data_IF_949408608623
#
_entry.id   IF_949408608623
#
_cell.length_a   1.000
_cell.length_b   1.000
_cell.length_c   1.000
_cell.angle_alpha   90.00
_cell.angle_beta   90.00
_cell.angle_gamma   90.00
#
_symmetry.space_group_name_H-M   'P 1'
#
loop_
_entity.id
_entity.type
_entity.pdbx_description
1 polymer ?
#
# COMPACT_ATOMS: atom_id res chain seq x y z
N UNK A 1 11.84 19.26 -23.14
CA UNK A 1 11.83 18.01 -23.23
C UNK A 1 11.36 17.70 -21.83
N UNK A 2 9.98 17.31 -21.34
CA UNK A 2 9.69 16.55 -20.15
C UNK A 2 9.62 15.33 -20.48
N UNK A 3 10.28 14.67 -19.83
CA UNK A 3 10.43 12.72 -19.73
C UNK A 3 9.21 12.36 -19.75
N UNK A 4 8.80 11.65 -21.10
CA UNK A 4 8.01 10.53 -21.40
C UNK A 4 7.57 10.11 -19.85
N UNK A 5 6.00 10.42 -20.14
CA UNK A 5 5.13 9.94 -19.14
C UNK A 5 4.69 8.40 -20.06
N UNK A 6 5.68 7.79 -19.49
CA UNK A 6 6.14 5.80 -19.69
C UNK A 6 4.03 5.63 -19.12
N UNK A 7 3.71 5.02 -20.20
CA UNK A 7 2.11 4.70 -19.78
C UNK A 7 2.74 3.72 -18.55
N UNK A 8 2.61 4.05 -17.20
CA UNK A 8 3.37 3.45 -16.38
C UNK A 8 1.93 2.21 -15.66
N UNK A 9 2.83 0.72 -16.21
CA UNK A 9 2.16 -0.41 -15.90
C UNK A 9 1.34 -0.24 -14.84
N UNK A 10 -0.17 -0.60 -14.92
CA UNK A 10 -1.07 -0.41 -13.29
C UNK A 10 -0.66 -1.26 -12.33
N UNK A 11 0.25 -2.30 -12.45
CA UNK A 11 1.18 -3.19 -11.46
C UNK A 11 2.08 -3.44 -11.82
N UNK A 12 3.06 -2.34 -11.31
CA UNK A 12 4.37 -2.53 -12.06
C UNK A 12 4.89 -3.83 -11.25
N UNK A 13 6.01 -4.55 -11.61
CA UNK A 13 6.76 -5.56 -10.91
C UNK A 13 7.60 -5.13 -9.56
N UNK A 14 7.65 -5.62 -8.68
CA UNK A 14 8.70 -5.25 -7.81
C UNK A 14 10.43 -5.74 -8.18
N UNK A 15 11.47 -5.02 -7.74
CA UNK A 15 12.24 -5.43 -8.51
C UNK A 15 12.95 -6.94 -7.86
N UNK A 16 12.34 -7.51 -6.73
CA UNK A 16 12.77 -8.52 -6.04
C UNK A 16 11.65 -10.07 -7.55
N UNK A 17 10.76 -9.36 -8.01
CA UNK A 17 10.19 -10.52 -8.57
C UNK A 17 10.45 -11.28 -9.03
N UNK A 18 11.02 -11.21 -10.39
CA UNK A 18 12.04 -11.74 -11.03
C UNK A 18 12.73 -13.23 -10.80
N UNK A 19 13.63 -12.52 -9.53
CA UNK A 19 14.42 -13.10 -8.56
C UNK A 19 13.59 -14.16 -7.72
N UNK A 20 12.95 -13.44 -7.22
CA UNK A 20 12.22 -14.70 -6.23
C UNK A 20 10.97 -15.84 -6.81
N UNK A 21 10.62 -14.96 -8.48
CA UNK A 21 10.16 -16.19 -9.24
C UNK A 21 11.07 -17.24 -9.31
N UNK A 22 12.28 -17.07 -9.81
CA UNK A 22 13.47 -18.20 -10.60
C UNK A 22 13.93 -18.96 -9.07
N UNK A 23 13.44 -18.18 -8.18
CA UNK A 23 14.03 -19.19 -6.43
C UNK A 23 12.63 -20.11 -6.44
N UNK A 24 11.43 -19.82 -6.42
CA UNK A 24 10.45 -20.23 -6.34
C UNK A 24 9.93 -21.68 -7.66
N UNK A 25 10.75 -21.25 -8.53
CA UNK A 25 10.91 -22.65 -9.77
C UNK A 25 11.90 -23.43 -9.48
N UNK A 26 12.89 -22.95 -9.02
CA UNK A 26 13.66 -23.95 -8.36
C UNK A 26 13.52 -25.07 -7.22
N UNK A 27 12.82 -24.35 -6.49
CA UNK A 27 12.29 -25.00 -5.14
C UNK A 27 10.96 -26.11 -5.39
N UNK A 28 10.30 -26.31 -6.74
CA UNK A 28 9.15 -26.75 -7.00
C UNK A 28 9.13 -27.98 -6.24
N UNK A 29 10.33 -28.40 -6.13
CA UNK A 29 10.48 -29.63 -5.09
C UNK A 29 10.43 -29.78 -3.76
N UNK A 30 10.23 -28.29 -3.27
CA UNK A 30 10.93 -27.96 -1.69
C UNK A 30 9.87 -27.40 -0.84
N UNK A 31 8.38 -27.61 -1.58
CA UNK A 31 7.11 -27.13 -0.47
C UNK A 31 7.26 -25.97 -0.50
N UNK A 32 7.81 -24.53 -1.00
CA UNK A 32 7.66 -23.04 -0.75
C UNK A 32 6.34 -22.96 -1.61
N UNK A 33 5.47 -22.52 -1.46
CA UNK A 33 4.20 -21.48 -2.13
C UNK A 33 4.47 -20.19 -2.10
N UNK A 34 4.55 -20.22 -3.75
CA UNK A 34 4.44 -18.51 -4.38
C UNK A 34 3.45 -17.76 -3.60
N UNK A 35 3.47 -16.58 -3.16
CA UNK A 35 2.56 -15.57 -3.21
C UNK A 35 2.94 -14.43 -3.27
N UNK A 36 1.84 -13.42 -3.16
CA UNK A 36 1.89 -11.75 -3.50
C UNK A 36 1.19 -10.95 -2.61
N UNK A 37 1.36 -10.01 -2.30
CA UNK A 37 0.95 -9.20 -1.19
C UNK A 37 0.34 -7.83 -1.88
N UNK A 38 -0.83 -7.02 -1.08
CA UNK A 38 -1.28 -6.62 -1.43
C UNK A 38 -1.78 -5.62 -0.60
N UNK A 39 -1.71 -4.33 -0.28
CA UNK A 39 -2.55 -3.52 0.59
C UNK A 39 -3.32 -2.45 -0.08
N UNK A 40 -4.69 -2.31 0.23
CA UNK A 40 -5.22 -1.11 -0.01
C UNK A 40 -5.56 -0.08 0.69
N UNK A 41 -5.72 1.33 0.47
CA UNK A 41 -6.48 2.43 1.82
C UNK A 41 -6.30 3.75 1.31
N UNK A 42 -6.86 4.66 1.94
CA UNK A 42 -6.84 6.16 1.57
C UNK A 42 -5.22 6.47 1.21
N UNK A 43 -3.98 6.27 2.08
CA UNK A 43 -3.04 6.92 1.87
C UNK A 43 -3.04 8.05 1.73
N UNK A 44 -3.42 9.06 2.79
CA UNK A 44 -3.73 10.28 2.22
C UNK A 44 -3.50 11.80 3.79
N UNK A 45 -1.98 11.23 3.57
CA UNK A 45 -0.79 11.07 2.77
C UNK A 45 -0.15 9.28 3.22
N UNK A 46 0.20 8.99 2.03
CA UNK A 46 1.13 7.68 2.48
C UNK A 46 2.46 7.96 3.56
N UNK A 47 2.77 6.97 4.01
CA UNK A 47 4.14 7.02 4.56
C UNK A 47 4.70 5.49 5.16
N UNK A 48 5.64 5.70 5.66
CA UNK A 48 6.84 4.03 5.80
C UNK A 48 6.11 3.37 6.73
N UNK A 49 4.96 3.41 7.62
CA UNK A 49 3.96 2.42 8.22
C UNK A 49 3.39 1.17 7.16
N UNK A 50 2.87 1.94 5.79
CA UNK A 50 2.13 1.33 5.17
C UNK A 50 3.06 0.37 4.35
N UNK A 51 4.61 0.74 4.08
CA UNK A 51 5.35 -0.09 3.34
C UNK A 51 5.91 -1.21 4.27
N UNK A 52 6.09 -1.00 5.85
CA UNK A 52 6.41 -1.63 6.24
C UNK A 52 5.18 -2.62 7.12
N UNK A 53 4.44 -2.66 6.48
CA UNK A 53 2.96 -3.28 7.04
C UNK A 53 3.15 -4.41 5.77
N UNK A 54 3.70 -4.40 4.87
CA UNK A 54 4.20 -5.18 3.82
C UNK A 54 4.90 -6.01 4.22
N UNK A 55 6.14 -5.60 5.05
CA UNK A 55 7.49 -6.37 5.05
C UNK A 55 7.19 -7.10 6.41
N UNK A 56 6.31 -6.63 7.04
CA UNK A 56 5.67 -7.72 8.62
C UNK A 56 4.96 -8.77 7.50
N UNK A 57 4.21 -8.47 6.90
CA UNK A 57 3.00 -9.33 6.34
C UNK A 57 4.09 -10.50 5.48
N UNK A 58 5.08 -9.82 4.82
CA UNK A 58 6.24 -11.21 3.97
C UNK A 58 6.29 -11.87 4.79
N UNK A 59 7.36 -11.10 5.98
CA UNK A 59 7.35 -12.06 7.19
C UNK A 59 7.09 -12.96 7.96
N UNK A 60 5.92 -12.78 7.91
CA UNK A 60 4.84 -13.76 8.75
C UNK A 60 4.55 -14.86 7.69
N UNK A 61 4.59 -14.47 6.09
CA UNK A 61 3.75 -15.71 5.24
C UNK A 61 4.99 -16.60 4.98
N UNK A 62 6.58 -15.70 5.06
CA UNK A 62 7.65 -16.60 5.09
C UNK A 62 7.96 -17.82 6.14
N UNK A 63 7.50 -17.22 7.25
CA UNK A 63 7.51 -18.25 8.06
C UNK A 63 6.81 -19.80 8.15
N UNK A 64 5.31 -19.74 7.43
CA UNK A 64 4.62 -20.38 6.55
C UNK A 64 4.65 -20.90 5.52
N UNK A 65 6.26 -20.34 5.44
CA UNK A 65 6.77 -21.60 3.54
C UNK A 65 5.76 -21.09 2.59
N UNK A 66 5.88 -19.72 2.89
CA UNK A 66 5.52 -19.13 1.48
C UNK A 66 6.90 -18.30 0.65
N UNK A 67 6.48 -18.47 -0.43
CA UNK A 67 7.62 -17.52 -1.47
C UNK A 67 7.18 -16.00 -1.45
N UNK A 68 7.70 -14.97 -1.07
CA UNK A 68 6.62 -13.62 -1.31
C UNK A 68 7.61 -13.16 -2.51
N UNK A 69 6.65 -13.23 -3.54
CA UNK A 69 7.52 -12.70 -4.91
C UNK A 69 7.60 -11.29 -5.10
N UNK A 70 6.40 -10.50 -4.28
CA UNK A 70 6.27 -9.07 -4.55
C UNK A 70 4.90 -8.75 -3.65
N UNK A 71 5.04 -7.32 -3.38
CA UNK A 71 4.34 -6.70 -2.41
C UNK A 71 3.80 -5.29 -3.60
N UNK A 72 2.52 -4.73 -3.28
CA UNK A 72 1.90 -3.66 -3.86
C UNK A 72 1.23 -2.96 -2.72
N UNK A 73 1.61 -1.61 -2.93
CA UNK A 73 0.63 -0.57 -2.51
C UNK A 73 0.00 0.07 -3.37
N UNK A 74 -1.38 -0.04 -3.16
CA UNK A 74 -2.62 0.37 -4.11
C UNK A 74 -3.33 1.68 -3.31
N UNK A 75 -2.73 3.00 -3.39
CA UNK A 75 -3.60 4.28 -2.77
C UNK A 75 -5.17 3.85 -3.53
N UNK A 76 -6.30 4.31 -2.83
CA UNK A 76 -7.56 4.23 -3.29
C UNK A 76 -8.16 5.36 -4.04
N UNK A 77 -9.02 5.04 -4.65
CA UNK A 77 -9.58 6.14 -5.93
C UNK A 77 -10.28 6.90 -4.90
N UNK A 78 -10.19 8.35 -5.58
CA UNK A 78 -10.52 9.46 -4.79
C UNK A 78 -12.17 9.58 -4.56
N UNK A 79 -13.07 8.58 -5.08
CA UNK A 79 -14.55 8.30 -5.00
C UNK A 79 -14.65 8.04 -3.54
N UNK A 80 -14.21 7.22 -3.11
CA UNK A 80 -13.36 6.81 -1.59
C UNK A 80 -13.15 7.82 -0.82
N UNK A 81 -11.64 8.49 -1.45
CA UNK A 81 -10.88 9.43 -0.19
C UNK A 81 -12.03 10.45 0.12
N UNK A 82 -12.10 11.24 -1.03
CA UNK A 82 -13.31 12.34 -0.98
C UNK A 82 -13.86 12.06 -0.12
N UNK A 83 -14.90 11.65 -0.28
CA UNK A 83 -16.20 11.59 1.27
C UNK A 83 -15.87 11.12 2.42
N UNK A 84 -14.85 10.33 2.44
CA UNK A 84 -14.15 10.05 3.72
C UNK A 84 -13.62 11.21 4.27
N UNK A 85 -12.83 11.52 3.71
CA UNK A 85 -12.31 13.15 4.16
C UNK A 85 -12.95 14.25 4.49
N UNK A 86 -13.98 14.29 3.55
CA UNK A 86 -14.84 15.47 3.80
C UNK A 86 -15.73 15.01 4.86
N UNK A 87 -16.24 13.82 5.47
CA UNK A 87 -16.72 13.34 6.78
C UNK A 87 -16.15 13.47 7.85
N UNK A 88 -14.58 13.08 7.75
CA UNK A 88 -13.55 13.55 9.11
C UNK A 88 -13.07 14.96 9.04
N UNK A 89 -13.60 15.86 8.17
CA UNK A 89 -12.97 17.17 8.27
C UNK A 89 -11.19 17.20 7.96
N UNK A 90 -10.57 16.78 6.77
CA UNK A 90 -9.69 16.30 6.82
C UNK A 90 -9.20 16.71 5.24
N UNK A 91 -7.98 16.86 5.18
CA UNK A 91 -7.40 17.17 3.59
C UNK A 91 -7.92 16.01 2.90
N UNK A 92 -7.92 16.22 1.53
CA UNK A 92 -7.96 15.72 0.70
C UNK A 92 -7.13 15.65 -0.48
N UNK A 93 -6.00 15.00 -0.62
CA UNK A 93 -5.03 15.04 -1.89
C UNK A 93 -5.44 13.85 -2.87
N UNK A 94 -5.47 14.92 -3.98
CA UNK A 94 -5.78 13.68 -5.16
C UNK A 94 -4.79 12.38 -5.15
N UNK A 95 -6.00 11.30 -5.87
CA UNK A 95 -5.19 10.12 -6.27
C UNK A 95 -3.74 10.59 -7.14
N UNK A 96 -3.50 11.46 -8.04
CA UNK A 96 -2.09 11.34 -8.44
C UNK A 96 -1.10 11.76 -7.57
N UNK A 97 -1.54 13.08 -6.66
CA UNK A 97 -0.35 13.18 -5.82
C UNK A 97 -0.19 11.94 -4.94
N UNK A 98 -1.67 11.26 -4.33
CA UNK A 98 -1.42 10.36 -3.86
C UNK A 98 -0.27 9.49 -3.93
N UNK A 99 -0.68 9.12 -5.08
CA UNK A 99 0.16 8.06 -6.53
C UNK A 99 1.99 8.39 -5.85
N UNK A 100 2.22 9.63 -6.33
CA UNK A 100 3.36 10.50 -6.85
C UNK A 100 4.39 10.12 -5.08
N UNK A 101 3.10 10.73 -3.90
CA UNK A 101 4.32 10.43 -2.50
C UNK A 101 4.66 9.28 -2.62
N UNK A 102 3.33 7.70 -2.69
CA UNK A 102 3.94 6.41 -2.82
C UNK A 102 5.29 6.33 -3.59
N UNK A 103 5.08 6.56 -4.94
CA UNK A 103 6.41 6.61 -5.23
C UNK A 103 7.87 6.95 -4.86
N UNK A 104 7.61 7.97 -4.25
CA UNK A 104 8.62 8.54 -3.72
C UNK A 104 9.57 7.25 -1.97
N UNK A 105 8.24 6.93 -1.73
CA UNK A 105 8.41 5.99 -0.51
C UNK A 105 9.32 4.57 -0.88
N UNK A 106 8.53 4.37 -2.19
CA UNK A 106 8.95 3.20 -2.53
C UNK A 106 10.08 3.11 -3.30
N UNK A 107 10.40 4.21 -3.95
CA UNK A 107 11.54 4.21 -5.13
C UNK A 107 13.14 3.15 -4.73
N UNK A 108 13.35 2.74 -3.72
CA UNK A 108 14.90 2.23 -3.05
C UNK A 108 14.05 0.97 -2.47
N UNK A 109 12.99 0.73 -2.30
CA UNK A 109 12.34 -0.39 -2.31
C UNK A 109 12.28 -1.96 -3.08
N UNK A 110 12.96 -2.58 -2.87
CA UNK A 110 13.01 -4.43 -3.87
C UNK A 110 12.11 -4.90 -3.57
N UNK A 111 11.26 -4.77 -2.41
CA UNK A 111 9.85 -5.73 -2.53
C UNK A 111 8.46 -5.45 -2.87
N UNK A 112 8.32 -4.27 -2.56
CA UNK A 112 7.11 -3.26 -2.28
C UNK A 112 7.14 -2.13 -3.90
N UNK A 113 6.26 -2.19 -4.42
CA UNK A 113 5.95 -1.69 -5.90
C UNK A 113 4.50 -0.71 -5.28
N UNK A 114 3.89 0.16 -6.08
CA UNK A 114 2.91 1.06 -6.81
C UNK A 114 1.88 0.49 -7.56
N UNK A 115 0.54 -0.07 -7.12
CA UNK A 115 -0.20 -0.01 -8.00
C UNK A 115 -0.93 1.12 -8.11
N UNK A 116 -1.05 1.62 -9.15
CA UNK A 116 -1.81 2.51 -9.71
C UNK A 116 -3.41 2.11 -10.23
N UNK A 117 -3.54 1.05 -10.82
CA UNK A 117 -5.09 0.48 -10.77
C UNK A 117 -6.24 1.38 -10.28
N UNK A 118 -6.29 0.91 -8.79
CA UNK A 118 -7.32 1.15 -8.19
C UNK A 118 -7.61 2.70 -7.82
N UNK A 119 -6.36 3.93 -8.24
CA UNK A 119 -6.56 5.08 -7.86
C UNK A 119 -6.96 5.43 -9.65
N UNK A 120 -7.21 4.47 -10.31
CA UNK A 120 -7.30 5.00 -12.11
C UNK A 120 -8.42 4.68 -12.54
N UNK A 121 -9.18 3.91 -11.86
CA UNK A 121 -11.00 2.73 -12.52
C UNK A 121 -11.38 4.12 -12.61
N UNK A 122 -11.57 4.03 -13.92
CA UNK A 122 -12.87 5.31 -14.35
C UNK A 122 -14.47 5.41 -13.90
N UNK A 123 -14.74 5.92 -12.89
CA UNK A 123 -16.36 6.22 -12.87
C UNK A 123 -16.39 5.74 -11.58
N UNK A 124 -15.88 4.87 -10.83
CA UNK A 124 -16.39 4.21 -9.51
C UNK A 124 -15.18 3.91 -8.89
N UNK A 125 -15.19 3.73 -7.71
CA UNK A 125 -14.33 3.35 -6.45
C UNK A 125 -14.37 1.42 -6.83
N UNK A 126 -13.52 0.51 -7.07
CA UNK A 126 -13.26 -0.47 -6.99
C UNK A 126 -12.41 -0.71 -5.42
N UNK A 127 -13.92 -1.40 -4.89
CA UNK A 127 -13.65 -2.18 -3.32
C UNK A 127 -12.50 -3.02 -3.22
N UNK A 128 -12.08 -3.36 -2.17
CA UNK A 128 -10.31 -3.86 -1.52
C UNK A 128 -10.52 -5.44 -2.60
N UNK A 129 -11.60 -5.77 -2.48
CA UNK A 129 -11.71 -7.16 -2.59
C UNK A 129 -11.60 -7.51 -4.16
N UNK A 130 -12.12 -6.36 -4.98
CA UNK A 130 -12.00 -6.33 -6.67
C UNK A 130 -10.40 -5.79 -6.89
N UNK A 131 -10.11 -5.11 -6.07
CA UNK A 131 -8.26 -4.78 -6.32
C UNK A 131 -7.51 -6.28 -5.82
N UNK A 132 -7.69 -6.83 -5.16
CA UNK A 132 -7.03 -8.16 -5.36
C UNK A 132 -7.59 -9.19 -5.94
N UNK A 133 -8.77 -9.23 -6.39
CA UNK A 133 -8.80 -10.06 -7.95
C UNK A 133 -8.67 -9.57 -9.26
N UNK A 134 -8.01 -8.26 -9.14
CA UNK A 134 -7.74 -7.44 -10.68
C UNK A 134 -6.56 -7.92 -10.32
N UNK A 135 -5.67 -7.98 -9.38
CA UNK A 135 -4.44 -7.87 -8.88
C UNK A 135 -3.48 -9.87 -9.36
N UNK A 136 -4.79 -10.49 -8.77
CA UNK A 136 -4.17 -11.85 -8.73
C UNK A 136 -4.17 -12.07 -10.35
N UNK A 137 -5.02 -11.73 -11.22
CA UNK A 137 -5.76 -11.92 -12.38
C UNK A 137 -4.43 -11.39 -13.31
N UNK A 138 -3.59 -10.44 -12.74
CA UNK A 138 -2.47 -9.63 -13.43
C UNK A 138 -0.83 -10.27 -13.43
N UNK A 139 -0.89 -10.83 -11.91
CA UNK A 139 0.43 -11.87 -11.68
C UNK A 139 -0.22 -12.96 -12.27
N UNK A 140 -1.23 -13.83 -12.93
CA UNK A 140 -1.26 -15.10 -13.51
C UNK A 140 -1.37 -14.81 -15.11
N UNK A 141 -1.47 -14.05 -15.61
CA UNK A 141 -0.99 -13.45 -16.82
C UNK A 141 0.34 -13.10 -16.80
N UNK A 142 1.34 -13.06 -16.15
CA UNK A 142 2.74 -12.91 -16.03
C UNK A 142 3.62 -14.28 -15.81
N UNK A 143 2.80 -14.89 -15.56
CA UNK A 143 3.64 -16.34 -14.99
C UNK A 143 3.47 -17.40 -16.72
N UNK A 144 4.59 -17.71 -17.47
CA UNK A 144 4.19 -18.26 -18.89
C UNK A 144 4.41 -19.47 -18.88
N UNK A 145 4.88 -20.31 -17.47
CA UNK A 145 4.79 -21.59 -17.07
C UNK A 145 4.65 -21.67 -15.55
N UNK A 146 2.78 -21.48 -15.86
CA UNK A 146 2.32 -22.30 -14.10
C UNK A 146 3.06 -23.52 -13.53
N UNK A 147 3.02 -24.53 -14.08
CA UNK A 147 3.30 -26.24 -13.89
C UNK A 147 4.56 -25.92 -13.47
N UNK A 148 5.66 -24.96 -13.66
CA UNK A 148 7.25 -24.49 -13.10
C UNK A 148 6.73 -24.37 -11.42
N UNK A 149 5.52 -23.60 -11.14
CA UNK A 149 5.83 -23.20 -9.63
C UNK A 149 5.40 -24.38 -8.76
N UNK A 150 4.67 -25.40 -9.20
CA UNK A 150 4.18 -26.38 -8.25
C UNK A 150 2.60 -25.99 -8.04
N UNK A 151 2.49 -24.49 -7.99
CA UNK A 151 1.08 -23.98 -7.82
C UNK A 151 1.10 -22.31 -8.23
N UNK A 152 -0.18 -21.96 -8.60
CA UNK A 152 -0.12 -20.39 -9.00
C UNK A 152 0.05 -19.66 -7.87
N UNK A 153 1.02 -18.23 -8.02
CA UNK A 153 0.78 -17.17 -6.74
C UNK A 153 -0.23 -16.84 -6.36
N UNK A 154 -0.75 -16.95 -4.47
CA UNK A 154 -1.69 -16.33 -4.06
C UNK A 154 -1.53 -15.06 -3.61
N UNK A 155 -2.18 -14.44 -3.66
CA UNK A 155 -2.79 -13.15 -3.42
C UNK A 155 -2.92 -13.24 -2.43
N UNK A 156 -2.02 -11.88 -0.78
CA UNK A 156 -2.56 -11.96 0.77
C UNK A 156 -2.63 -10.69 0.61
N UNK A 157 -4.08 -10.31 1.32
CA UNK A 157 -4.45 -9.13 1.70
C UNK A 157 -4.24 -8.27 2.75
N UNK A 158 -3.02 -7.71 2.89
CA UNK A 158 -2.48 -7.32 4.47
C UNK A 158 -2.85 -5.79 4.74
N UNK A 159 -3.66 -5.78 5.93
CA UNK A 159 -4.22 -5.51 6.22
C UNK A 159 -4.16 -4.94 8.12
N UNK A 160 -3.75 -3.75 8.60
CA UNK A 160 -4.34 -3.82 10.03
C UNK A 160 -5.10 -4.07 10.85
N UNK A 161 -5.21 -4.11 12.41
CA UNK A 161 -6.33 -5.39 13.29
C UNK A 161 -7.60 -4.39 12.76
N UNK A 162 -7.83 -2.80 13.04
CA UNK A 162 -9.28 -2.31 12.89
C UNK A 162 -10.17 -2.22 11.43
N UNK A 163 -8.97 -2.47 10.32
CA UNK A 163 -10.00 -2.84 9.42
C UNK A 163 -10.16 -4.60 9.52
N UNK A 164 -9.65 -5.35 9.72
CA UNK A 164 -9.65 -6.83 9.85
C UNK A 164 -10.65 -6.65 10.88
N UNK A 165 -11.01 -6.17 12.08
CA UNK A 165 -12.26 -6.33 12.31
C UNK A 165 -13.26 -5.90 11.49
N UNK A 166 -13.23 -4.86 11.13
CA UNK A 166 -14.33 -3.39 10.15
C UNK A 166 -15.21 -4.98 9.21
N UNK A 167 -13.73 -5.29 8.65
CA UNK A 167 -14.63 -5.99 7.71
C UNK A 167 -14.66 -7.86 7.22
N UNK A 168 -14.37 -7.52 8.69
CA UNK A 168 -14.70 -9.70 9.35
C UNK A 168 -13.81 -10.35 8.36
N UNK A 169 -12.38 -9.75 8.04
CA UNK A 169 -10.96 -10.82 7.25
C UNK A 169 -10.88 -11.49 8.33
N UNK A 170 -10.84 -11.39 9.73
CA UNK A 170 -10.06 -12.80 10.56
C UNK A 170 -11.47 -14.18 9.91
N UNK A 171 -11.95 -14.05 9.51
CA UNK A 171 -12.84 -14.87 9.40
C UNK A 171 -12.60 -15.84 7.63
N UNK A 172 -11.76 -15.06 6.93
CA UNK A 172 -11.40 -15.68 6.01
C UNK A 172 -11.77 -14.42 4.88
N UNK A 173 -11.14 -14.35 3.71
CA UNK A 173 -11.37 -13.22 2.12
C UNK A 173 -12.85 -14.45 1.55
N UNK A 174 -12.95 -15.61 1.57
CA UNK A 174 -14.06 -15.90 0.70
C UNK A 174 -15.06 -15.57 1.00
N UNK A 175 -15.46 -15.15 2.54
CA UNK A 175 -17.11 -14.38 2.47
C UNK A 175 -17.12 -13.01 1.74
N UNK A 176 -16.71 -12.65 0.91
CA UNK A 176 -16.65 -11.77 -0.15
C UNK A 176 -17.35 -12.62 -1.82
N UNK A 177 -17.06 -13.71 -1.50
CA UNK A 177 -17.09 -14.66 -2.60
C UNK A 177 -16.76 -14.58 -3.93
N UNK A 178 -17.16 -15.05 -5.20
CA UNK A 178 -16.24 -14.96 -6.32
C UNK A 178 -14.80 -14.85 -6.91
N UNK A 179 -14.61 -13.83 -7.50
CA UNK A 179 -13.40 -13.73 -7.95
C UNK A 179 -12.30 -14.02 -6.77
N UNK A 180 -12.86 -13.44 -5.60
CA UNK A 180 -11.55 -12.88 -4.88
C UNK A 180 -11.55 -14.43 -3.48
N UNK A 181 -12.31 -15.74 -3.81
CA UNK A 181 -12.48 -16.53 -2.60
C UNK A 181 -11.02 -17.42 -2.38
N UNK A 182 -9.95 -16.65 -3.08
CA UNK A 182 -8.61 -17.20 -2.94
C UNK A 182 -8.07 -16.66 -2.47
N UNK A 183 -8.45 -14.99 -2.25
CA UNK A 183 -7.32 -15.06 -1.73
C UNK A 183 -7.46 -14.61 0.16
N UNK A 184 -5.66 -15.06 0.45
CA UNK A 184 -5.32 -14.92 1.78
C UNK A 184 -5.08 -13.57 2.49
N UNK A 185 -5.60 -14.03 3.76
CA UNK A 185 -5.26 -12.33 4.81
C UNK A 185 -4.11 -12.57 5.46
N UNK A 186 -3.31 -11.21 5.61
CA UNK A 186 -2.48 -11.17 6.57
C UNK A 186 -3.06 -9.90 7.40
N UNK A 187 -3.10 -10.01 8.60
CA UNK A 187 -3.31 -9.17 9.77
C UNK A 187 -2.05 -8.73 10.49
N UNK A 188 -1.97 -6.98 10.44
CA UNK A 188 -0.47 -6.38 11.13
C UNK A 188 -1.16 -5.53 12.30
N UNK A 189 -0.56 -6.11 13.14
CA UNK A 189 -0.87 -5.40 14.54
C UNK A 189 -0.21 -3.94 14.67
N UNK A 190 -0.67 -2.38 15.06
CA UNK A 190 0.31 -1.94 15.77
C UNK A 190 0.69 -2.85 17.09
N UNK A 191 1.93 -1.86 17.24
CA UNK A 191 2.35 -2.32 18.66
C UNK A 191 1.74 -1.78 19.99
N UNK A 192 0.35 -2.24 20.80
CA UNK A 192 -0.62 -2.63 21.82
C UNK A 192 -1.42 -2.81 21.56
N UNK A 193 -1.65 -3.04 20.37
CA UNK A 193 -2.90 -3.87 19.52
C UNK A 193 -3.30 -5.10 19.90
N UNK A 194 -4.41 -5.87 20.15
CA UNK A 194 -4.76 -7.21 20.54
C UNK A 194 -5.25 -7.82 19.13
N UNK A 195 -4.55 -8.70 18.29
CA UNK A 195 -5.04 -9.15 17.06
C UNK A 195 -6.23 -10.47 17.30
N UNK A 196 -7.35 -10.99 16.71
CA UNK A 196 -7.85 -11.91 17.42
C UNK A 196 -6.77 -13.21 16.50
N UNK A 197 -7.14 -14.65 16.94
CA UNK A 197 -6.18 -15.49 16.65
C UNK A 197 -6.17 -15.44 15.25
N UNK A 198 -4.71 -16.22 14.86
CA UNK A 198 -5.21 -17.11 13.10
C UNK A 198 -5.79 -17.74 12.41
N UNK A 199 -5.99 -17.78 11.88
CA UNK A 199 -6.78 -19.59 11.07
C UNK A 199 -5.95 -20.03 9.91
N UNK A 200 -4.53 -20.46 9.89
CA UNK A 200 -4.26 -20.72 9.14
C UNK A 200 -5.20 -22.19 7.74
N UNK A 201 -5.85 -22.58 8.17
CA UNK A 201 -7.23 -23.10 7.65
C UNK A 201 -8.16 -22.85 6.65
N UNK A 202 -8.17 -21.35 6.99
CA UNK A 202 -8.91 -20.11 5.66
C UNK A 202 -7.76 -19.09 5.58
N UNK A 203 -6.64 -19.29 5.30
CA UNK A 203 -5.80 -18.64 5.01
C UNK A 203 -5.48 -17.37 5.58
N UNK A 204 -5.84 -17.20 6.82
CA UNK A 204 -5.28 -16.03 7.69
C UNK A 204 -4.88 -15.99 8.35
N UNK A 205 -3.63 -15.20 8.93
CA UNK A 205 -2.29 -15.35 9.41
C UNK A 205 -2.14 -14.12 10.17
N UNK A 206 -1.89 -14.06 11.00
CA UNK A 206 -1.25 -12.67 11.91
C UNK A 206 0.46 -12.33 11.85
N UNK A 207 0.74 -11.20 11.66
CA UNK A 207 2.15 -10.68 11.59
C UNK A 207 2.52 -10.08 13.10
N UNK A 208 4.05 -10.27 13.60
CA UNK A 208 4.28 -9.48 14.37
C UNK A 208 3.81 -7.88 14.22
N UNK A 209 3.38 -7.22 15.55
CA UNK A 209 3.62 -5.78 15.43
C UNK A 209 4.19 -4.89 14.87
N UNK A 210 3.97 -3.87 13.76
CA UNK A 210 5.67 -3.16 13.54
C UNK A 210 6.31 -2.77 14.46
N UNK A 211 8.08 -2.78 14.26
CA UNK A 211 8.85 -2.25 15.42
C UNK A 211 9.22 -0.58 15.36
N UNK A 212 9.47 -0.48 16.46
CA UNK A 212 9.91 1.15 16.28
C UNK A 212 9.43 2.01 16.01
N UNK A 213 9.72 3.23 16.02
CA UNK A 213 9.35 4.63 15.78
C UNK A 213 8.39 4.38 14.53
N UNK A 214 7.97 3.25 12.98
CA UNK A 214 7.40 3.74 12.23
C UNK A 214 6.21 3.28 12.71
N UNK A 215 6.16 2.26 13.16
CA UNK A 215 4.85 1.92 14.04
C UNK A 215 3.72 3.36 14.40
N UNK A 216 4.41 4.33 14.84
CA UNK A 216 3.76 5.18 15.18
C UNK A 216 3.39 6.50 14.37
N UNK A 217 3.92 6.14 13.02
CA UNK A 217 3.25 7.22 11.92
C UNK A 217 1.92 6.87 11.52
N UNK A 218 1.11 8.06 11.32
CA UNK A 218 0.17 7.88 10.82
C UNK A 218 -0.19 9.45 9.79
N UNK A 219 -1.05 8.98 8.52
CA UNK A 219 -1.30 10.00 8.12
C UNK A 219 -2.19 11.42 8.97
N UNK A 220 -2.84 10.69 9.95
CA UNK A 220 -3.53 12.14 10.50
C UNK A 220 -2.51 13.08 11.20
N UNK A 221 -1.29 12.42 11.83
CA UNK A 221 -0.68 13.22 12.28
C UNK A 221 0.29 14.28 11.40
N UNK A 222 1.00 13.13 9.73
CA UNK A 222 1.52 14.21 8.62
C UNK A 222 0.72 15.24 8.31
N UNK A 223 -0.73 15.03 8.18
CA UNK A 223 -1.48 16.20 7.80
C UNK A 223 -1.52 17.12 8.87
N UNK A 224 -1.02 17.14 10.36
CA UNK A 224 -1.38 17.72 11.19
C UNK A 224 -0.14 18.62 11.36
N UNK A 225 1.19 18.13 10.93
CA UNK A 225 2.52 18.96 10.20
C UNK A 225 2.66 19.71 9.35
N UNK A 226 1.42 19.44 8.75
CA UNK A 226 1.13 20.62 7.35
C UNK A 226 0.51 21.81 7.90
N UNK A 227 0.35 21.89 8.88
CA UNK A 227 -0.45 23.23 9.42
C UNK A 227 0.76 24.04 9.94
N UNK A 228 1.60 23.97 10.86
CA UNK A 228 3.17 24.23 11.48
C UNK A 228 4.08 24.45 10.80
N UNK A 229 4.61 23.58 9.45
CA UNK A 229 5.64 23.94 8.90
C UNK A 229 7.26 24.26 9.68
N UNK A 230 7.19 23.87 10.70
CA UNK A 230 8.47 24.37 11.12
C UNK A 230 9.67 22.99 11.05
N UNK A 231 10.92 23.25 11.70
CA UNK A 231 12.12 22.88 11.68
C UNK A 231 11.73 21.20 12.52
N UNK A 232 10.73 21.35 13.43
CA UNK A 232 10.46 19.68 13.71
C UNK A 232 9.31 19.13 13.11
N UNK A 233 8.48 19.50 12.19
CA UNK A 233 7.45 19.04 11.56
C UNK A 233 7.99 18.95 10.23
N UNK A 234 9.41 19.55 9.54
CA UNK A 234 10.30 19.32 8.55
C UNK A 234 11.20 17.95 8.86
N UNK A 235 11.52 17.50 9.90
CA UNK A 235 11.95 16.73 10.17
C UNK A 235 10.82 15.07 10.56
N UNK A 236 10.00 15.36 11.15
CA UNK A 236 9.04 14.32 11.45
C UNK A 236 8.69 13.73 9.99
N UNK A 237 8.53 15.11 8.92
CA UNK A 237 8.04 14.52 7.80
C UNK A 237 9.22 13.82 6.91
N UNK A 238 9.89 14.19 6.69
CA UNK A 238 11.26 13.28 6.26
C UNK A 238 11.23 12.17 6.82
N UNK A 239 11.20 11.82 8.67
CA UNK A 239 11.08 10.71 8.93
C UNK A 239 9.71 10.20 8.82
N UNK A 240 8.85 10.60 8.32
CA UNK A 240 7.55 9.58 8.20
C UNK A 240 7.10 9.37 6.48
N UNK A 241 7.95 10.40 5.82
CA UNK A 241 7.21 10.36 4.32
C UNK A 241 8.76 10.19 3.48
N UNK A 242 9.71 10.28 4.02
CA UNK A 242 11.47 10.19 3.58
C UNK A 242 11.25 11.90 2.98
N UNK A 243 12.86 12.50 2.87
CA UNK A 243 13.16 13.51 2.44
C UNK A 243 12.89 14.19 1.07
N UNK A 244 12.65 13.33 0.11
CA UNK A 244 12.38 13.74 -1.40
C UNK A 244 10.77 13.98 -0.80
N UNK A 245 10.13 13.06 -0.49
CA UNK A 245 8.64 13.47 -0.42
C UNK A 245 8.18 14.49 0.76
N UNK A 246 8.86 14.85 1.48
CA UNK A 246 8.66 15.79 2.66
C UNK A 246 8.81 17.16 1.68
N UNK A 247 10.07 17.48 0.61
CA UNK A 247 10.19 18.36 0.31
C UNK A 247 9.75 18.80 -0.95
N UNK A 248 9.03 17.53 -1.51
CA UNK A 248 7.82 17.46 -2.89
C UNK A 248 6.66 18.64 -2.71
N UNK A 249 6.43 18.10 -0.73
CA UNK A 249 4.76 18.79 -0.34
C UNK A 249 5.51 20.39 0.33
N UNK A 250 6.12 20.03 1.19
CA UNK A 250 6.38 21.59 1.58
C UNK A 250 6.91 22.62 0.55
N UNK A 251 8.16 22.55 -0.37
CA UNK A 251 9.27 23.05 -1.19
C UNK A 251 8.54 22.80 -2.42
N UNK A 252 7.64 22.75 -2.87
CA UNK A 252 7.72 21.97 -4.67
C UNK A 252 8.01 22.80 -5.46
N UNK A 253 8.58 22.30 -6.73
CA UNK A 253 9.23 23.73 -7.63
C UNK A 253 8.23 23.77 -8.54
N UNK A 254 8.35 24.93 -9.16
CA UNK A 254 7.45 25.65 -9.78
C UNK A 254 6.40 24.34 -10.80
N UNK A 255 7.32 23.89 -11.48
CA UNK A 255 6.52 22.32 -12.31
C UNK A 255 5.70 21.87 -11.73
N UNK A 256 6.38 21.47 -10.21
CA UNK A 256 5.86 20.40 -9.62
C UNK A 256 3.83 20.80 -8.82
N UNK A 257 4.07 22.33 -8.31
CA UNK A 257 3.34 23.13 -7.89
C UNK A 257 2.37 22.87 -9.39
N UNK A 258 2.63 23.41 -10.48
CA UNK A 258 1.59 23.20 -11.97
C UNK A 258 0.88 21.97 -11.86
N UNK A 259 1.89 20.86 -11.63
CA UNK A 259 1.41 19.84 -12.09
C UNK A 259 -0.07 18.90 -10.95
N UNK A 260 0.34 19.61 -9.52
CA UNK A 260 -1.03 19.39 -8.66
C UNK A 260 -1.23 20.90 -8.23
N UNK A 261 -1.54 21.49 -8.77
CA UNK A 261 -2.16 22.69 -8.72
C UNK A 261 -3.27 22.86 -7.25
N UNK A 262 -4.20 22.02 -7.76
CA UNK A 262 -5.38 21.84 -6.72
C UNK A 262 -5.16 21.46 -5.34
N UNK A 263 -4.34 20.46 -5.38
CA UNK A 263 -3.49 19.98 -4.49
C UNK A 263 -2.64 21.23 -3.28
N UNK A 264 -1.94 21.29 -3.94
CA UNK A 264 -0.83 22.55 -3.28
C UNK A 264 -1.67 23.59 -2.77
N UNK A 265 -2.75 24.51 -3.74
CA UNK A 265 -3.56 24.95 -3.45
C UNK A 265 -4.55 24.61 -1.85
N UNK A 266 -4.78 23.66 -1.37
CA UNK A 266 -5.27 23.12 -0.05
C UNK A 266 -4.34 22.76 0.46
N UNK A 267 -3.41 22.65 0.52
CA UNK A 267 -2.15 22.94 1.35
C UNK A 267 -1.86 24.03 1.75
N UNK A 268 -1.39 24.72 1.28
CA UNK A 268 -1.13 25.97 1.27
C UNK A 268 -2.45 26.95 1.61
N UNK A 269 -3.56 26.89 1.78
CA UNK A 269 -5.00 27.35 2.53
C UNK A 269 -5.06 26.70 4.19
N UNK A 270 -3.88 25.28 4.48
CA UNK A 270 -4.20 24.83 5.38
C UNK A 270 -3.08 25.34 6.71
N UNK A 271 -1.67 26.05 5.92
CA UNK A 271 -0.94 26.78 6.18
C UNK A 271 -1.09 27.94 6.77
N UNK A 272 -2.00 28.77 5.88
CA UNK A 272 -2.81 30.53 6.28
C UNK A 272 -3.25 30.03 7.26
N UNK A 273 -3.97 28.94 7.59
CA UNK A 273 -4.97 28.97 8.86
C UNK A 273 -4.90 28.69 9.84
N UNK A 274 -3.67 27.91 9.97
CA UNK A 274 -2.73 28.53 11.43
C UNK A 274 -1.83 29.33 11.97
N UNK A 275 -1.68 30.33 11.13
CA UNK A 275 -0.90 32.02 11.14
C UNK A 275 -2.47 32.38 11.92
N UNK A 276 -3.73 32.43 12.10
CA UNK A 276 -4.66 33.32 12.13
C UNK A 276 -5.38 32.78 13.81
#
# INVERSE_FOLDING_TARGET
MASRGSSAEPWPLPRCFPERLAEARAAASSSLRPCVLLTTGAMNPPHKGHAQLLRQAAERLQREGYCVLGAWMSPSHDDYVGPKAFRLGTLHLSSGLRLQLAHFMVREDDLVAVGSWEANVTGRWPDFPEVAAELEKQIQGRIEDPGSLGSMPRVFYACGTDHAKRCGLYQGFGRFGGEAENVGVVVVPREGEVAQPESPGKFVFVASAAPGDVASFSSTKIRESFKTAGPEEHQYLCHAICEEAADFILRPSAEQRAAYKEDFKKLEQQLIASDA
#
